data_IF_262684100496
#
_entry.id   IF_262684100496
#
_cell.length_a   1.000
_cell.length_b   1.000
_cell.length_c   1.000
_cell.angle_alpha   90.00
_cell.angle_beta   90.00
_cell.angle_gamma   90.00
#
_symmetry.space_group_name_H-M   'P 1'
#
loop_
_entity.id
_entity.type
_entity.pdbx_description
1 polymer ?
#
# COMPACT_ATOMS: atom_id res chain seq x y z
N UNK A 1 -7.44 -5.30 1.60
CA UNK A 1 -6.98 -3.94 1.79
C UNK A 1 -7.88 -2.92 1.89
N UNK A 2 -6.98 -1.79 2.46
CA UNK A 2 -8.12 0.04 2.12
C UNK A 2 -7.46 0.87 1.76
N UNK A 3 -7.93 1.78 1.56
CA UNK A 3 -7.32 2.99 0.97
C UNK A 3 -5.67 3.92 1.48
N UNK A 4 -4.82 3.37 1.04
CA UNK A 4 -3.63 3.77 1.86
C UNK A 4 -3.31 4.89 1.79
N UNK A 5 -4.11 5.86 1.28
CA UNK A 5 -3.38 7.30 1.08
C UNK A 5 -3.68 7.97 2.29
N UNK A 6 -4.88 7.35 3.17
CA UNK A 6 -5.00 8.12 4.44
C UNK A 6 -4.64 7.55 5.54
N UNK A 7 -3.49 6.83 5.55
CA UNK A 7 -2.13 6.57 5.87
C UNK A 7 -1.08 7.45 5.70
N UNK A 8 -0.97 8.28 4.98
CA UNK A 8 0.01 8.43 4.52
C UNK A 8 0.84 10.08 5.19
N UNK A 9 -0.18 10.43 6.35
CA UNK A 9 0.09 11.36 7.06
C UNK A 9 1.45 10.65 7.80
N UNK A 10 1.26 9.60 8.20
CA UNK A 10 2.03 8.45 9.40
C UNK A 10 3.09 7.46 9.15
N UNK A 11 2.61 7.31 7.74
CA UNK A 11 3.19 5.89 7.43
C UNK A 11 5.28 6.04 7.40
N UNK A 12 5.37 7.09 7.09
CA UNK A 12 7.07 7.37 7.77
C UNK A 12 7.28 6.92 8.19
N UNK A 13 6.74 7.65 9.81
CA UNK A 13 6.96 7.42 11.23
C UNK A 13 6.85 6.11 11.08
N UNK A 14 5.84 5.36 11.14
CA UNK A 14 5.94 3.82 11.33
C UNK A 14 6.87 2.84 10.44
N UNK A 15 7.37 3.43 9.21
CA UNK A 15 8.43 2.71 8.83
C UNK A 15 9.71 2.93 9.57
N UNK A 16 10.04 4.30 9.81
CA UNK A 16 11.27 4.63 10.84
C UNK A 16 11.25 4.01 12.00
N UNK A 17 10.20 4.03 12.81
CA UNK A 17 10.15 3.92 14.29
C UNK A 17 10.16 1.99 14.51
N UNK A 18 9.34 1.84 13.80
CA UNK A 18 8.87 0.40 14.32
C UNK A 18 9.57 -0.38 13.08
N UNK A 19 10.57 -0.27 12.15
CA UNK A 19 11.77 -0.85 11.51
C UNK A 19 10.89 -1.93 10.24
N UNK A 20 9.77 -1.89 10.04
CA UNK A 20 8.36 -1.93 9.39
C UNK A 20 9.30 -2.09 7.51
N UNK A 21 9.29 -3.26 6.86
CA UNK A 21 10.25 -3.45 5.90
C UNK A 21 8.99 -3.43 4.28
N UNK A 22 7.93 -3.49 4.95
CA UNK A 22 6.77 -3.99 4.08
C UNK A 22 5.37 -3.53 4.66
N UNK A 23 4.85 -2.82 3.27
CA UNK A 23 3.15 -2.00 3.56
C UNK A 23 2.18 -2.94 2.70
N UNK A 24 1.19 -3.12 2.98
CA UNK A 24 0.28 -3.95 1.76
C UNK A 24 -1.16 -2.68 2.33
N UNK A 25 -1.21 -2.42 0.85
CA UNK A 25 -2.75 -1.71 0.67
C UNK A 25 -3.34 -1.11 -0.36
N UNK A 26 -4.52 -0.21 -0.92
CA UNK A 26 -4.66 -0.78 -1.96
C UNK A 26 -4.70 1.23 -2.41
N UNK A 27 -4.67 1.92 -3.65
CA UNK A 27 -4.35 2.58 -4.19
C UNK A 27 -3.36 3.26 -4.73
N UNK A 28 -2.62 3.66 -3.46
CA UNK A 28 -1.12 3.97 -3.36
C UNK A 28 -0.75 5.20 -2.31
N UNK A 29 0.38 5.12 -2.03
CA UNK A 29 1.01 6.31 -1.40
C UNK A 29 1.85 7.45 -1.64
N UNK A 30 2.47 7.77 -1.17
CA UNK A 30 2.72 9.67 -1.54
C UNK A 30 4.28 9.28 -1.32
N UNK A 31 5.25 10.92 -1.47
CA UNK A 31 6.11 10.99 -1.51
C UNK A 31 6.99 10.55 0.03
N UNK A 32 6.08 10.81 0.88
CA UNK A 32 6.81 10.92 2.38
C UNK A 32 7.13 9.24 2.55
N UNK A 33 6.34 8.27 2.20
CA UNK A 33 6.43 6.85 2.25
C UNK A 33 7.32 6.91 1.29
N UNK A 34 7.26 6.80 0.21
CA UNK A 34 8.17 6.69 -0.84
C UNK A 34 9.57 6.92 -0.53
N UNK A 35 9.92 8.29 0.03
CA UNK A 35 11.35 8.61 0.75
C UNK A 35 11.41 7.76 2.14
N UNK A 36 10.82 7.48 2.72
CA UNK A 36 11.39 6.44 3.99
C UNK A 36 11.61 5.25 3.46
N UNK A 37 11.09 4.64 2.29
CA UNK A 37 10.76 3.63 1.88
C UNK A 37 12.35 3.30 1.32
N UNK A 38 12.79 4.45 0.75
CA UNK A 38 14.15 4.27 -0.02
C UNK A 38 15.47 4.53 1.12
N UNK A 39 15.12 5.30 2.29
CA UNK A 39 15.99 5.47 3.46
C UNK A 39 16.19 4.41 4.54
N UNK A 40 14.84 3.81 4.35
CA UNK A 40 14.64 2.50 5.60
C UNK A 40 15.08 1.32 4.62
N UNK A 41 15.00 1.05 3.71
CA UNK A 41 14.86 -0.32 3.07
C UNK A 41 13.64 -1.03 2.74
N UNK A 42 12.45 -0.24 2.75
CA UNK A 42 10.72 -0.75 3.05
C UNK A 42 10.60 -0.68 1.48
N UNK A 43 9.30 -1.32 1.31
CA UNK A 43 8.31 -1.46 0.27
C UNK A 43 6.90 -1.00 0.40
N UNK A 44 6.38 -0.41 -0.38
CA UNK A 44 4.70 -0.76 -0.70
C UNK A 44 4.15 -1.80 -1.61
N UNK A 45 3.61 -2.28 -1.23
CA UNK A 45 2.87 -3.56 -2.18
C UNK A 45 1.38 -2.79 -2.26
N UNK A 46 0.76 -2.50 -3.16
CA UNK A 46 -1.00 -2.66 -3.59
C UNK A 46 -1.01 -4.43 -3.55
N UNK A 47 -2.20 -4.28 -3.36
CA UNK A 47 -3.43 -5.48 -3.30
C UNK A 47 -4.38 -5.61 -4.27
N UNK A 48 -4.71 -6.45 -4.96
CA UNK A 48 -6.24 -5.86 -5.93
C UNK A 48 -7.81 -5.53 -4.89
N UNK A 49 -7.68 -4.69 -5.47
CA UNK A 49 -9.32 -3.93 -4.87
C UNK A 49 -10.34 -4.49 -4.77
N UNK A 50 -11.25 -5.00 -3.90
CA UNK A 50 -12.26 -6.22 -3.89
C UNK A 50 -12.05 -7.09 -3.89
N UNK A 51 -10.98 -7.81 -4.04
CA UNK A 51 -10.59 -9.48 -3.58
C UNK A 51 -10.84 -9.63 -1.95
N UNK A 52 -11.04 -9.10 -1.07
CA UNK A 52 -10.74 -9.14 0.64
C UNK A 52 -11.02 -10.53 0.82
N UNK A 53 -12.24 -11.09 0.36
CA UNK A 53 -12.33 -12.70 0.48
C UNK A 53 -11.24 -13.99 0.11
N UNK A 54 -10.68 -13.45 -0.96
CA UNK A 54 -9.61 -14.30 -1.80
C UNK A 54 -8.22 -13.63 -0.62
N UNK A 55 -7.73 -12.68 -0.45
CA UNK A 55 -7.01 -12.47 0.62
C UNK A 55 -7.26 -13.16 2.23
N UNK A 56 -8.73 -13.48 2.60
CA UNK A 56 -8.67 -13.97 3.71
C UNK A 56 -8.64 -15.34 3.47
N UNK A 57 -8.32 -16.36 2.26
CA UNK A 57 -7.99 -17.86 2.40
C UNK A 57 -6.88 -18.21 2.31
N UNK A 58 -5.98 -16.63 1.81
CA UNK A 58 -4.67 -16.96 2.70
C UNK A 58 -4.19 -16.76 4.23
N UNK A 59 -5.17 -16.75 4.60
CA UNK A 59 -4.94 -16.51 6.60
C UNK A 59 -5.13 -17.97 6.58
N UNK A 60 -3.97 -18.35 7.40
CA UNK A 60 -3.73 -19.79 7.96
C UNK A 60 -4.24 -19.97 9.23
N UNK A 61 -3.64 -18.43 10.43
CA UNK A 61 -4.35 -18.35 11.83
C UNK A 61 -4.35 -17.05 12.18
N UNK A 62 -5.37 -16.79 12.99
CA UNK A 62 -4.78 -15.36 13.86
C UNK A 62 -4.06 -15.95 15.19
N UNK A 63 -3.23 -15.04 15.21
CA UNK A 63 -2.25 -15.49 16.41
C UNK A 63 -2.29 -14.16 17.69
N UNK A 64 -2.50 -13.48 17.31
CA UNK A 64 -3.32 -12.36 18.40
C UNK A 64 -4.13 -11.37 17.35
N UNK A 65 -4.85 -10.30 18.86
CA UNK A 65 -5.25 -9.00 18.40
C UNK A 65 -5.15 -8.08 19.71
N UNK A 66 -4.69 -7.16 19.19
CA UNK A 66 -4.60 -5.93 20.27
C UNK A 66 -5.69 -4.87 19.67
N UNK A 67 -6.25 -4.07 20.57
CA UNK A 67 -6.89 -3.27 21.01
C UNK A 67 -8.12 -3.12 20.41
N UNK A 68 -8.88 -4.64 20.95
CA UNK A 68 -10.07 -4.62 19.88
C UNK A 68 -11.59 -3.78 20.58
N UNK A 69 -11.04 -3.00 21.38
CA UNK A 69 -12.22 -1.88 21.71
C UNK A 69 -12.39 -0.72 21.00
N UNK A 70 -10.98 -0.69 20.20
CA UNK A 70 -11.25 -0.03 18.84
C UNK A 70 -12.44 -0.22 17.76
N UNK A 71 -13.25 -1.72 17.87
CA UNK A 71 -13.89 -2.34 17.13
C UNK A 71 -12.61 -3.35 15.87
N UNK A 72 -13.82 -3.95 15.81
CA UNK A 72 -13.06 -5.46 14.99
C UNK A 72 -12.46 -4.99 13.33
N UNK A 73 -12.90 -4.20 12.98
CA UNK A 73 -12.33 -3.48 11.40
C UNK A 73 -11.13 -2.84 11.96
N UNK A 74 -10.86 -2.25 12.85
CA UNK A 74 -9.85 -0.87 13.20
C UNK A 74 -8.67 -1.80 14.65
N UNK A 75 -9.04 -2.75 14.60
CA UNK A 75 -8.23 -3.23 15.97
C UNK A 75 -7.12 -4.25 15.13
N UNK A 76 -5.82 -4.41 15.96
CA UNK A 76 -4.64 -4.85 15.49
C UNK A 76 -4.70 -6.15 15.33
N UNK A 77 -4.34 -6.97 14.48
CA UNK A 77 -4.69 -7.97 14.21
C UNK A 77 -3.57 -8.71 13.68
N UNK A 78 -2.30 -9.62 14.49
CA UNK A 78 -1.48 -10.83 14.07
C UNK A 78 -1.47 -12.01 13.13
N UNK A 79 -1.51 -12.07 12.06
CA UNK A 79 -1.90 -12.98 11.29
C UNK A 79 -1.16 -14.07 10.63
N UNK A 80 -0.74 -15.20 11.04
CA UNK A 80 -0.12 -16.14 10.13
C UNK A 80 -1.17 -16.51 8.75
N UNK A 81 0.18 -15.87 7.65
CA UNK A 81 -0.50 -16.17 6.15
C UNK A 81 0.63 -17.03 5.45
N UNK A 82 0.16 -17.59 4.51
CA UNK A 82 0.63 -18.61 3.09
C UNK A 82 0.10 -17.93 2.11
N UNK A 83 1.29 -18.07 0.96
CA UNK A 83 0.71 -17.36 -0.36
C UNK A 83 -0.01 -16.28 -0.34
N UNK A 84 0.28 -15.17 0.31
CA UNK A 84 -0.76 -14.07 0.85
C UNK A 84 -0.44 -13.18 -0.66
N UNK A 85 -1.63 -12.68 -1.21
CA UNK A 85 -1.35 -12.38 -2.69
C UNK A 85 -2.34 -12.55 -3.72
N UNK A 86 -2.16 -12.21 -4.70
CA UNK A 86 -0.73 -11.58 -6.13
C UNK A 86 -0.29 -9.74 -5.00
N UNK A 87 0.59 -9.59 -5.19
CA UNK A 87 1.13 -8.13 -4.85
C UNK A 87 1.68 -7.90 -6.02
N UNK A 88 1.74 -6.46 -5.88
CA UNK A 88 2.20 -5.66 -6.99
C UNK A 88 3.41 -4.47 -6.08
N UNK A 89 4.43 -4.27 -6.20
CA UNK A 89 5.51 -3.61 -5.43
C UNK A 89 5.31 -2.43 -5.86
N UNK A 90 4.42 -0.80 -5.67
CA UNK A 90 4.19 0.19 -6.27
C UNK A 90 5.34 1.51 -6.15
N UNK A 91 5.76 1.21 -4.31
CA UNK A 91 6.83 1.90 -4.40
C UNK A 91 7.93 0.53 -4.25
N UNK A 92 9.06 1.05 -4.55
CA UNK A 92 10.25 0.07 -4.23
C UNK A 92 11.58 0.67 -3.12
N UNK A 93 12.51 -0.21 -2.86
CA UNK A 93 13.16 0.25 -1.62
C UNK A 93 14.28 1.69 -2.31
N UNK A 94 13.97 1.86 -3.31
CA UNK A 94 15.00 2.81 -4.15
C UNK A 94 13.62 4.22 -4.17
N UNK A 95 12.93 4.48 -3.53
CA UNK A 95 11.79 5.25 -3.35
C UNK A 95 11.14 5.59 -4.84
N UNK A 96 11.41 4.49 -5.93
CA UNK A 96 10.43 4.85 -7.10
C UNK A 96 8.63 4.40 -7.00
N UNK A 97 8.12 5.35 -7.50
CA UNK A 97 6.57 5.19 -7.33
C UNK A 97 6.29 4.68 -8.06
N UNK A 98 5.43 3.54 -8.55
CA UNK A 98 4.75 3.41 -9.84
C UNK A 98 3.43 4.15 -10.08
N UNK A 99 2.53 4.34 -9.37
CA UNK A 99 1.70 4.73 -9.18
C UNK A 99 1.89 6.22 -9.71
N UNK A 100 2.63 7.02 -8.97
CA UNK A 100 3.05 8.88 -9.37
C UNK A 100 3.05 8.60 -11.23
N UNK A 101 4.23 7.89 -11.04
CA UNK A 101 4.64 7.88 -12.70
C UNK A 101 3.63 6.72 -13.59
N UNK A 102 3.01 6.83 -13.22
CA UNK A 102 1.40 6.10 -14.00
C UNK A 102 0.25 7.10 -14.42
N UNK A 103 -0.31 7.59 -13.14
CA UNK A 103 -0.85 9.28 -13.42
C UNK A 103 -0.16 10.48 -13.99
N UNK A 104 1.24 10.34 -13.79
CA UNK A 104 1.48 11.30 -14.77
C UNK A 104 1.48 11.36 -16.41
N UNK A 105 2.10 10.25 -16.42
CA UNK A 105 1.77 9.50 -18.20
C UNK A 105 0.27 9.42 -18.55
N UNK A 106 -0.76 9.13 -17.80
CA UNK A 106 -1.86 9.50 -18.32
C UNK A 106 -2.33 10.38 -18.31
N UNK A 107 -1.21 11.65 -17.15
CA UNK A 107 -2.31 13.14 -17.42
C UNK A 107 -1.50 13.48 -18.60
N UNK A 108 -0.75 13.35 -19.45
CA UNK A 108 0.45 14.14 -20.11
C UNK A 108 -0.86 13.27 -21.21
N UNK A 109 -0.87 12.34 -21.59
CA UNK A 109 -1.42 11.54 -22.79
C UNK A 109 -3.28 12.04 -23.37
N UNK A 110 -4.01 12.63 -21.47
CA UNK A 110 -5.08 12.99 -21.89
C UNK A 110 -5.18 13.98 -22.68
N UNK A 111 -4.24 15.46 -21.62
CA UNK A 111 -3.79 16.83 -22.22
C UNK A 111 -3.60 16.43 -23.77
N UNK A 112 -2.77 15.46 -24.09
CA UNK A 112 -2.62 15.51 -25.65
C UNK A 112 -3.45 14.94 -26.26
N UNK A 113 -4.76 14.35 -25.95
CA UNK A 113 -5.56 13.40 -26.52
C UNK A 113 -6.78 15.27 -26.56
N UNK A 114 -6.62 15.81 -25.58
CA UNK A 114 -7.92 17.02 -25.71
C UNK A 114 -7.39 18.19 -26.68
N UNK A 115 -6.02 18.10 -26.99
CA UNK A 115 -5.80 19.04 -27.85
C UNK A 115 -5.77 18.67 -29.70
N UNK A 116 -6.50 17.49 -29.83
CA UNK A 116 -6.17 17.08 -31.45
C UNK A 116 -7.47 17.49 -31.63
N UNK A 117 -7.86 17.87 -33.17
CA UNK A 117 -8.78 18.47 -33.59
C UNK A 117 -9.74 17.69 -34.23
N UNK A 118 -10.88 17.31 -34.26
CA UNK A 118 -11.82 16.74 -34.01
C UNK A 118 -11.90 15.97 -36.01
#
# INVERSE_FOLDING_TARGET
PTTSARMELYEHEIIEKLGVRMVVGKGGMGKRTAEACAKYGAVYATYTGGAGVLAAQSIRRVVDVHWLDLGIPEAVWVLEVENFGPLIVAIDSTGRNLIEEVLAESSRRKDELLKRPL
#
